data_IF_014106673355
#
_entry.id   IF_014106673355
#
_cell.length_a   1.000
_cell.length_b   1.000
_cell.length_c   1.000
_cell.angle_alpha   90.00
_cell.angle_beta   90.00
_cell.angle_gamma   90.00
#
_symmetry.space_group_name_H-M   'P 1'
#
loop_
_entity.id
_entity.type
_entity.pdbx_description
1 polymer ?
#
# COMPACT_ATOMS: atom_id res chain seq x y z
N UNK A 1 -14.61 -101.22 -16.91
CA UNK A 1 -14.51 -101.06 -15.44
C UNK A 1 -13.38 -101.29 -15.07
N UNK A 2 -11.86 -100.38 -15.14
CA UNK A 2 -11.19 -99.76 -13.96
C UNK A 2 -11.25 -98.21 -14.40
N UNK A 3 -10.92 -97.95 -13.15
CA UNK A 3 -12.04 -96.86 -12.64
C UNK A 3 -10.67 -95.44 -12.70
N UNK A 4 -11.05 -94.17 -12.97
CA UNK A 4 -10.08 -93.28 -13.35
C UNK A 4 -9.45 -92.65 -11.44
N UNK A 5 -8.44 -92.87 -11.06
CA UNK A 5 -8.21 -92.26 -10.03
C UNK A 5 -7.99 -90.94 -10.19
N UNK A 6 -9.01 -90.43 -9.40
CA UNK A 6 -8.73 -88.75 -8.89
C UNK A 6 -7.83 -88.48 -7.99
N UNK A 7 -6.85 -87.98 -8.53
CA UNK A 7 -5.48 -87.29 -8.02
C UNK A 7 -6.29 -86.33 -6.74
N UNK A 8 -6.82 -86.48 -5.90
CA UNK A 8 -7.75 -85.37 -4.90
C UNK A 8 -6.53 -84.38 -3.86
N UNK A 9 -5.82 -83.55 -5.12
CA UNK A 9 -4.90 -82.39 -4.80
C UNK A 9 -6.08 -82.10 -3.70
N UNK A 10 -5.65 -81.87 -2.53
CA UNK A 10 -5.98 -80.87 -1.59
C UNK A 10 -5.84 -79.25 -1.87
N UNK A 11 -6.66 -78.78 -2.65
CA UNK A 11 -6.74 -77.24 -2.32
C UNK A 11 -6.04 -76.42 -1.07
N UNK A 12 -4.27 -75.84 -0.69
CA UNK A 12 -3.92 -75.43 -0.12
C UNK A 12 -5.10 -74.22 0.61
N UNK A 13 -5.41 -74.73 1.65
CA UNK A 13 -6.41 -73.83 2.72
C UNK A 13 -5.17 -72.68 3.27
N UNK A 14 -5.59 -71.28 2.95
CA UNK A 14 -4.60 -70.32 3.49
C UNK A 14 -4.69 -70.41 4.71
N UNK A 15 -2.93 -69.90 5.81
CA UNK A 15 -3.23 -70.09 7.13
C UNK A 15 -4.04 -69.65 7.78
N UNK A 16 -4.55 -69.97 8.87
CA UNK A 16 -5.46 -68.59 9.62
C UNK A 16 -4.93 -67.36 10.13
N UNK A 17 -3.57 -67.24 9.98
CA UNK A 17 -2.68 -66.29 10.61
C UNK A 17 -2.91 -65.44 9.11
N UNK A 18 -2.94 -65.37 7.74
CA UNK A 18 -3.52 -64.85 6.88
C UNK A 18 -4.35 -63.69 7.09
N UNK A 19 -5.36 -63.93 7.67
CA UNK A 19 -6.72 -63.72 7.50
C UNK A 19 -6.72 -62.47 8.74
N UNK A 20 -5.92 -62.39 9.83
CA UNK A 20 -5.31 -61.70 10.85
C UNK A 20 -5.08 -60.22 10.46
N UNK A 21 -4.33 -60.21 9.00
CA UNK A 21 -3.96 -59.06 8.92
C UNK A 21 -4.88 -57.95 7.80
N UNK A 22 -5.73 -58.89 7.25
CA UNK A 22 -6.78 -58.39 6.42
C UNK A 22 -7.31 -56.78 6.75
N UNK A 23 -7.72 -57.12 8.46
CA UNK A 23 -8.40 -56.28 8.97
C UNK A 23 -7.58 -54.85 8.94
N UNK A 24 -6.37 -54.78 9.15
CA UNK A 24 -5.08 -53.79 9.57
C UNK A 24 -5.03 -53.24 7.78
N UNK A 25 -5.13 -54.21 6.87
CA UNK A 25 -4.82 -53.63 5.07
C UNK A 25 -5.77 -53.04 4.94
N UNK A 26 -7.33 -53.32 5.46
CA UNK A 26 -8.37 -52.44 5.37
C UNK A 26 -8.59 -51.19 5.84
N UNK A 27 -7.83 -51.21 6.79
CA UNK A 27 -7.68 -49.88 8.10
C UNK A 27 -6.52 -49.14 7.30
N UNK A 28 -5.62 -49.34 7.23
CA UNK A 28 -4.25 -48.22 6.93
C UNK A 28 -5.11 -48.12 5.45
N UNK A 29 -5.13 -48.41 4.02
CA UNK A 29 -6.10 -48.58 3.08
C UNK A 29 -7.15 -47.47 3.10
N UNK A 30 -7.93 -47.14 4.04
CA UNK A 30 -8.98 -46.52 4.46
C UNK A 30 -8.56 -45.28 5.13
N UNK A 31 -7.29 -45.38 5.82
CA UNK A 31 -6.60 -44.02 6.54
C UNK A 31 -6.27 -43.36 5.11
N UNK A 32 -5.54 -43.91 4.90
CA UNK A 32 -4.73 -43.23 3.53
C UNK A 32 -5.86 -42.37 2.03
N UNK A 33 -7.10 -43.29 2.21
CA UNK A 33 -7.93 -42.37 1.67
C UNK A 33 -8.49 -41.29 2.17
N UNK A 34 -8.61 -41.49 3.40
CA UNK A 34 -9.40 -40.13 4.31
C UNK A 34 -8.46 -39.22 4.27
N UNK A 35 -6.73 -39.85 4.88
CA UNK A 35 -6.07 -38.60 4.62
C UNK A 35 -5.59 -37.92 3.10
N UNK A 36 -5.64 -38.36 1.89
CA UNK A 36 -5.57 -37.85 0.63
C UNK A 36 -6.77 -36.96 0.16
N UNK A 37 -8.03 -37.24 0.91
CA UNK A 37 -8.77 -36.33 0.79
C UNK A 37 -9.01 -35.15 1.45
N UNK A 38 -8.68 -35.83 2.71
CA UNK A 38 -8.70 -34.04 3.87
C UNK A 38 -7.80 -32.79 2.88
N UNK A 39 -6.64 -33.66 2.35
CA UNK A 39 -4.92 -32.82 2.13
C UNK A 39 -5.62 -32.34 0.81
N UNK A 40 -6.45 -33.12 -0.34
CA UNK A 40 -6.88 -32.16 -1.46
C UNK A 40 -8.52 -30.94 -1.21
N UNK A 41 -9.00 -31.50 0.49
CA UNK A 41 -9.91 -30.36 0.89
C UNK A 41 -9.20 -29.45 1.43
N UNK A 42 -7.94 -29.42 2.13
CA UNK A 42 -7.33 -28.24 2.83
C UNK A 42 -6.77 -27.48 1.82
N UNK A 43 -5.86 -28.18 0.68
CA UNK A 43 -5.07 -27.55 -0.83
C UNK A 43 -6.23 -26.31 -1.24
N UNK A 44 -7.26 -27.26 -1.94
CA UNK A 44 -8.19 -26.74 -2.43
C UNK A 44 -8.82 -24.92 -1.24
N UNK A 45 -9.26 -25.31 -0.36
CA UNK A 45 -9.42 -24.47 0.24
C UNK A 45 -8.38 -23.31 0.54
N UNK A 46 -7.24 -23.82 0.92
CA UNK A 46 -5.71 -23.05 0.79
C UNK A 46 -5.92 -22.09 -0.30
N UNK A 47 -5.73 -22.51 -1.76
CA UNK A 47 -5.47 -22.06 -2.77
C UNK A 47 -6.71 -20.98 -3.32
N UNK A 48 -8.71 -20.99 -2.49
CA UNK A 48 -9.64 -20.10 -2.53
C UNK A 48 -8.76 -18.99 -1.75
N UNK A 49 -8.26 -19.58 -0.65
CA UNK A 49 -8.30 -18.06 0.12
C UNK A 49 -7.34 -17.34 -0.23
N UNK A 50 -5.84 -17.70 -0.89
CA UNK A 50 -4.64 -17.72 -1.59
C UNK A 50 -5.51 -16.39 -3.03
N UNK A 51 -6.36 -17.09 -3.49
CA UNK A 51 -7.21 -16.19 -4.35
C UNK A 51 -7.29 -15.32 -4.31
N UNK A 52 -8.72 -15.59 -2.85
CA UNK A 52 -9.12 -14.25 -2.40
C UNK A 52 -8.28 -13.36 -1.76
N UNK A 53 -7.43 -13.48 -1.08
CA UNK A 53 -6.30 -12.09 -0.99
C UNK A 53 -5.69 -11.51 -1.75
N UNK A 54 -5.32 -12.88 -3.08
CA UNK A 54 -4.65 -11.57 -4.19
C UNK A 54 -5.99 -11.21 -5.05
N UNK A 55 -6.80 -11.41 -5.19
CA UNK A 55 -7.80 -10.05 -5.63
C UNK A 55 -8.26 -9.23 -5.04
N UNK A 56 -8.57 -9.35 -3.84
CA UNK A 56 -8.49 -8.48 -2.31
C UNK A 56 -7.36 -7.30 -2.41
N UNK A 57 -6.07 -7.82 -2.84
CA UNK A 57 -5.19 -6.93 -2.59
C UNK A 57 -4.84 -6.40 -4.15
N UNK A 58 -5.51 -7.08 -5.18
CA UNK A 58 -5.28 -5.71 -6.84
C UNK A 58 -6.05 -5.10 -6.47
N UNK A 59 -7.25 -5.06 -5.84
CA UNK A 59 -8.57 -4.69 -5.58
C UNK A 59 -8.19 -3.47 -5.48
N UNK A 60 -7.21 -3.21 -4.22
CA UNK A 60 -6.93 -2.16 -2.92
C UNK A 60 -5.37 -1.64 -3.83
N UNK A 61 -4.75 -1.97 -4.90
CA UNK A 61 -3.47 -1.43 -5.20
C UNK A 61 -3.91 -0.60 -6.52
N UNK A 62 -5.60 -1.58 -7.47
CA UNK A 62 -6.25 -0.23 -8.09
C UNK A 62 -6.39 0.77 -7.40
N UNK A 63 -6.91 0.99 -6.39
CA UNK A 63 -7.79 2.26 -5.63
C UNK A 63 -7.18 2.78 -5.70
N UNK A 64 -5.35 2.71 -4.31
CA UNK A 64 -4.48 2.84 -4.32
C UNK A 64 -4.32 3.99 -5.51
N UNK A 65 -3.84 3.34 -6.80
CA UNK A 65 -3.50 4.11 -7.73
C UNK A 65 -4.61 5.22 -8.44
N UNK A 66 -5.47 4.97 -8.32
CA UNK A 66 -6.36 6.01 -8.99
C UNK A 66 -6.55 6.83 -8.22
N UNK A 67 -6.64 6.94 -6.80
CA UNK A 67 -6.26 7.52 -5.74
C UNK A 67 -5.02 8.92 -6.13
N UNK A 68 -4.11 7.75 -6.31
CA UNK A 68 -2.97 8.83 -6.50
C UNK A 68 -3.01 9.60 -7.67
N UNK A 69 -3.76 9.48 -8.60
CA UNK A 69 -3.41 9.69 -10.06
C UNK A 69 -4.70 11.15 -9.49
N UNK A 70 -6.07 10.52 -8.92
CA UNK A 70 -6.80 11.86 -9.43
C UNK A 70 -6.14 12.84 -8.01
N UNK A 71 -5.50 12.76 -7.20
CA UNK A 71 -4.77 13.70 -6.63
C UNK A 71 -3.34 14.72 -7.15
N UNK A 72 -2.86 13.90 -7.60
CA UNK A 72 -1.31 14.46 -8.80
C UNK A 72 -2.38 15.19 -10.03
N UNK A 73 -3.67 14.75 -10.34
CA UNK A 73 -4.37 15.74 -11.73
C UNK A 73 -4.75 17.00 -10.99
N UNK A 74 -5.28 17.22 -10.15
CA UNK A 74 -6.40 18.30 -9.11
C UNK A 74 -5.14 18.92 -8.60
N UNK A 75 -3.84 18.64 -8.25
CA UNK A 75 -2.45 19.15 -7.89
C UNK A 75 -2.34 20.30 -9.09
N UNK A 76 -2.35 20.35 -10.03
CA UNK A 76 -1.99 20.74 -11.31
C UNK A 76 -3.04 21.90 -11.54
N UNK A 77 -4.60 21.49 -11.68
CA UNK A 77 -5.67 21.93 -12.06
C UNK A 77 -5.80 22.86 -10.65
N UNK A 78 -5.63 22.76 -9.56
CA UNK A 78 -5.86 24.05 -8.77
C UNK A 78 -4.65 24.88 -8.40
N UNK A 79 -3.69 24.46 -8.07
CA UNK A 79 -2.27 25.64 -8.68
C UNK A 79 -2.50 26.56 -9.87
N UNK A 80 -2.64 26.03 -10.89
CA UNK A 80 -2.95 27.97 -11.80
C UNK A 80 -3.86 28.34 -11.31
N UNK A 81 -5.56 27.85 -10.91
CA UNK A 81 -6.09 29.06 -10.82
C UNK A 81 -5.91 29.61 -9.06
N UNK A 82 -5.33 28.84 -8.56
CA UNK A 82 -4.26 29.49 -7.22
C UNK A 82 -3.29 30.69 -7.54
N UNK A 83 -2.46 30.78 -8.16
CA UNK A 83 -1.57 30.95 -8.73
C UNK A 83 -2.16 32.30 -9.56
N UNK A 84 -2.87 32.40 -10.61
CA UNK A 84 -3.77 33.12 -10.94
C UNK A 84 -4.19 34.27 -9.83
N UNK A 85 -5.26 33.60 -9.21
CA UNK A 85 -5.78 34.75 -7.34
C UNK A 85 -4.45 35.17 -6.84
N UNK A 86 -3.31 34.74 -6.57
CA UNK A 86 -2.37 35.15 -5.97
C UNK A 86 -1.43 36.45 -7.09
N UNK A 87 -1.19 35.55 -8.39
CA UNK A 87 -0.77 36.98 -9.24
C UNK A 87 -1.72 38.27 -8.85
N UNK A 88 -2.99 37.97 -9.57
CA UNK A 88 -3.81 39.76 -8.97
C UNK A 88 -3.96 40.02 -7.78
N UNK A 89 -3.60 39.18 -6.93
CA UNK A 89 -3.41 39.88 -5.41
C UNK A 89 -2.27 40.92 -5.81
N UNK A 90 -1.36 40.35 -6.13
CA UNK A 90 0.04 40.90 -5.81
C UNK A 90 0.63 42.10 -7.12
N UNK A 91 -0.11 42.28 -8.33
CA UNK A 91 -0.49 43.12 -8.84
C UNK A 91 -1.50 44.28 -8.58
N UNK A 92 -2.05 43.70 -7.60
CA UNK A 92 -3.07 44.89 -6.97
C UNK A 92 -2.48 45.50 -5.90
N UNK A 93 -1.68 44.49 -4.71
CA UNK A 93 -0.95 45.51 -3.75
C UNK A 93 0.09 46.78 -4.71
N UNK A 94 0.49 46.30 -5.92
CA UNK A 94 1.30 47.24 -7.42
C UNK A 94 0.65 48.80 -7.08
N UNK A 95 -0.80 48.81 -6.93
CA UNK A 95 -1.80 49.75 -7.38
C UNK A 95 -1.94 50.89 -6.47
N UNK A 96 -2.43 51.82 -6.69
CA UNK A 96 -3.30 52.66 -5.30
C UNK A 96 -4.14 52.02 -5.17
N UNK A 97 -4.40 51.34 -3.75
CA UNK A 97 -6.00 51.05 -3.13
C UNK A 97 -6.53 51.92 -2.21
N UNK A 98 -7.55 52.11 -2.02
CA UNK A 98 -8.08 52.65 -1.48
C UNK A 98 -8.11 52.92 -0.03
N UNK A 99 -8.41 53.42 1.21
CA UNK A 99 -8.19 53.33 3.11
C UNK A 99 -9.58 52.12 2.99
N UNK A 100 -10.92 51.80 2.35
CA UNK A 100 -11.58 51.24 2.64
C UNK A 100 -11.11 49.68 2.25
N UNK A 101 -10.17 49.74 0.92
CA UNK A 101 -9.81 48.40 0.64
C UNK A 101 -8.82 47.51 0.81
N UNK A 102 -8.15 48.41 1.59
CA UNK A 102 -7.04 48.15 2.42
C UNK A 102 -6.68 47.05 3.73
N UNK A 103 -7.70 47.44 4.23
CA UNK A 103 -8.33 46.12 5.34
C UNK A 103 -8.45 44.85 4.91
N UNK A 104 -8.74 44.86 3.70
CA UNK A 104 -9.37 43.16 2.94
C UNK A 104 -8.14 42.99 2.16
N UNK A 105 -7.26 43.59 1.71
CA UNK A 105 -5.83 43.31 1.25
C UNK A 105 -4.86 42.20 1.68
N UNK A 106 -4.86 42.79 2.98
CA UNK A 106 -4.08 41.68 3.74
C UNK A 106 -4.64 40.14 4.36
N UNK A 107 -5.56 40.51 4.60
CA UNK A 107 -6.17 39.17 4.78
C UNK A 107 -6.50 37.94 3.87
N UNK A 108 -6.72 38.48 2.23
CA UNK A 108 -6.96 37.99 1.50
C UNK A 108 -5.70 37.35 0.95
N UNK A 109 -4.33 37.95 0.83
CA UNK A 109 -2.77 37.56 0.82
C UNK A 109 -3.16 36.45 1.42
N UNK A 110 -3.10 36.66 3.08
CA UNK A 110 -2.63 35.55 3.89
C UNK A 110 -3.59 34.34 3.43
N UNK A 111 -5.01 34.69 3.22
CA UNK A 111 -5.46 33.40 3.10
C UNK A 111 -5.19 32.81 1.83
N UNK A 112 -4.85 33.68 0.71
CA UNK A 112 -4.35 32.79 -0.05
C UNK A 112 -2.74 31.66 -0.16
N UNK A 113 -1.78 32.39 0.71
CA UNK A 113 -0.67 32.09 1.52
C UNK A 113 -0.97 30.41 2.05
N UNK A 114 -2.38 31.01 2.93
CA UNK A 114 -2.63 29.77 3.86
C UNK A 114 -3.20 28.76 2.69
N UNK A 115 -3.90 28.86 2.03
CA UNK A 115 -4.70 27.85 0.91
C UNK A 115 -3.76 27.05 0.37
N UNK A 116 -2.81 28.05 -0.16
CA UNK A 116 -1.19 27.62 -1.14
C UNK A 116 -0.53 26.59 -0.19
N UNK A 117 -0.29 26.65 1.29
CA UNK A 117 -0.03 25.66 1.94
C UNK A 117 -0.55 24.20 2.08
N UNK A 118 -2.29 25.04 2.26
CA UNK A 118 -3.11 23.33 2.71
C UNK A 118 -2.61 22.67 1.43
N UNK A 119 -2.46 22.84 0.44
CA UNK A 119 -2.66 22.38 -0.82
C UNK A 119 -1.56 21.57 -1.23
N UNK A 120 0.24 22.07 -0.53
CA UNK A 120 1.19 21.96 -1.37
C UNK A 120 1.12 20.86 0.01
N UNK A 121 0.81 20.98 1.16
CA UNK A 121 0.70 20.07 2.41
C UNK A 121 -0.05 18.20 2.25
N UNK A 122 -0.85 18.87 1.64
CA UNK A 122 -2.20 17.57 1.03
C UNK A 122 -1.40 16.72 0.46
N UNK A 123 -1.08 17.46 -0.72
CA UNK A 123 -0.09 16.82 -2.22
C UNK A 123 1.41 16.03 -1.64
N UNK A 124 1.87 16.45 -0.88
CA UNK A 124 2.83 15.79 -0.31
C UNK A 124 2.57 14.65 1.34
N UNK A 125 1.30 14.83 1.67
CA UNK A 125 0.60 14.03 2.17
C UNK A 125 0.49 12.60 1.50
N UNK A 126 -0.44 12.49 0.33
CA UNK A 126 -0.77 11.80 -0.79
C UNK A 126 0.54 11.10 -1.51
N UNK A 127 1.97 11.89 -1.69
CA UNK A 127 3.34 11.24 -2.46
C UNK A 127 3.58 10.34 -1.37
N UNK A 128 3.78 10.65 -0.01
CA UNK A 128 4.18 9.61 1.06
C UNK A 128 3.49 8.51 1.12
N UNK A 129 1.64 8.54 1.18
CA UNK A 129 1.09 7.70 1.41
C UNK A 129 1.43 6.87 0.05
N UNK A 130 1.63 6.69 -1.22
CA UNK A 130 2.24 5.73 -2.19
C UNK A 130 3.06 5.83 -2.52
N UNK A 131 3.94 5.45 -1.42
CA UNK A 131 5.32 4.97 -1.72
C UNK A 131 6.79 6.22 -2.71
N UNK A 132 5.78 6.74 -2.97
CA UNK A 132 6.42 7.16 -4.24
C UNK A 132 7.64 8.70 -3.74
N UNK A 133 7.82 8.61 -2.32
CA UNK A 133 9.16 9.82 -2.50
C UNK A 133 9.93 9.24 -2.36
N UNK A 134 10.62 9.16 -4.07
CA UNK A 134 12.11 8.84 -4.39
C UNK A 134 12.67 10.04 -3.59
N UNK A 135 13.67 9.44 -2.37
CA UNK A 135 14.99 10.07 -1.96
C UNK A 135 16.25 9.85 -3.14
N UNK A 136 16.30 10.93 -3.41
CA UNK A 136 17.98 11.53 -3.99
C UNK A 136 19.07 11.75 -3.46
N UNK A 137 19.36 10.74 -3.03
CA UNK A 137 20.66 10.94 -2.12
C UNK A 137 21.77 12.00 -2.96
N UNK A 138 22.25 12.77 -2.57
CA UNK A 138 23.19 13.24 -3.17
C UNK A 138 24.43 13.66 -1.82
N UNK A 139 25.45 13.94 -2.28
CA UNK A 139 27.06 14.01 -1.39
C UNK A 139 26.49 15.69 -1.10
N UNK A 140 26.57 15.87 0.00
CA UNK A 140 26.33 17.45 0.50
C UNK A 140 27.13 17.51 1.58
N UNK A 141 28.08 18.57 1.95
CA UNK A 141 28.29 19.37 3.25
C UNK A 141 27.37 19.73 3.71
N UNK A 142 27.53 19.65 5.37
CA UNK A 142 26.57 19.96 6.16
C UNK A 142 26.62 21.34 6.48
N UNK A 143 27.46 22.02 6.37
CA UNK A 143 27.87 23.70 7.10
C UNK A 143 27.34 23.89 5.49
N UNK A 144 27.06 24.00 3.86
CA UNK A 144 26.82 24.38 3.45
C UNK A 144 24.68 24.23 3.52
N UNK A 145 24.30 23.26 3.82
CA UNK A 145 22.85 23.12 4.53
C UNK A 145 22.27 23.75 5.88
N UNK A 146 23.47 24.24 6.55
CA UNK A 146 23.33 24.71 7.79
C UNK A 146 23.15 25.99 7.65
N UNK A 147 24.17 26.71 6.44
CA UNK A 147 24.18 28.21 6.11
C UNK A 147 23.05 28.48 5.41
N UNK A 148 22.29 27.44 5.05
CA UNK A 148 21.24 27.85 3.49
C UNK A 148 19.94 27.72 4.28
N UNK A 149 20.07 26.96 5.32
CA UNK A 149 18.85 26.98 6.36
C UNK A 149 18.96 28.23 7.22
N UNK A 150 19.94 28.73 7.77
CA UNK A 150 20.36 29.84 8.50
C UNK A 150 19.75 30.90 7.81
N UNK A 151 20.08 31.35 6.39
CA UNK A 151 19.79 32.47 5.77
C UNK A 151 18.15 32.23 5.76
N UNK A 152 17.88 31.47 5.57
CA UNK A 152 16.15 31.16 5.79
C UNK A 152 15.69 31.36 6.89
N UNK A 153 15.58 31.01 7.89
CA UNK A 153 15.38 31.49 9.23
C UNK A 153 15.48 32.70 9.70
N UNK A 154 17.06 32.96 9.98
CA UNK A 154 17.15 34.48 9.86
C UNK A 154 16.27 35.52 9.77
N UNK A 155 15.66 35.38 8.33
CA UNK A 155 14.12 36.75 8.25
C UNK A 155 13.28 35.98 8.67
N UNK A 156 13.31 34.84 8.87
CA UNK A 156 11.47 34.55 10.01
C UNK A 156 12.02 35.34 11.21
N UNK A 157 13.37 35.08 11.74
CA UNK A 157 13.14 35.45 13.08
C UNK A 157 13.65 37.04 13.39
N UNK A 158 14.19 37.50 12.24
CA UNK A 158 13.96 39.45 12.33
C UNK A 158 12.31 39.78 12.52
N UNK A 159 11.84 39.11 11.71
CA UNK A 159 10.35 39.45 11.34
C UNK A 159 9.83 39.35 12.79
N UNK A 160 10.37 38.61 13.86
CA UNK A 160 9.61 38.24 14.63
C UNK A 160 10.42 38.67 16.25
N UNK A 161 11.21 39.82 15.72
CA UNK A 161 11.98 40.63 16.66
C UNK A 161 12.37 39.36 17.67
N UNK A 162 13.22 38.47 17.28
CA UNK A 162 14.30 37.24 17.98
C UNK A 162 15.49 37.62 17.17
N UNK A 163 16.51 36.90 18.10
CA UNK A 163 18.02 36.31 17.89
C UNK A 163 18.11 35.42 17.99
N UNK A 164 18.58 35.15 16.91
CA UNK A 164 19.11 33.51 16.38
C UNK A 164 20.73 33.61 17.32
N UNK A 165 20.82 32.66 18.48
CA UNK A 165 22.28 32.42 18.86
C UNK A 165 22.58 30.64 19.02
N UNK A 166 23.58 30.60 18.14
CA UNK A 166 24.08 29.18 18.44
C UNK A 166 25.81 29.22 19.16
#
# INVERSE_FOLDING_TARGET
>A
YVGIGMVGGAVPVPDSSAFAFVPILLITSIMYEVQGRQLFLTTRDLQRMVKEHQDAKDEALQARDSERRFFALMSHEIRTPLGLVMGYLDLLKGTSISAEQKPFMEPMSAAADMLKSIVDDLLDHFKLQVGKFLLHPQVCKISDLLNTWRSMAGTLVQSKGLEFRF
#
